data_IF_884222920562
#
_entry.id   IF_884222920562
#
_cell.length_a   1.000
_cell.length_b   1.000
_cell.length_c   1.000
_cell.angle_alpha   90.00
_cell.angle_beta   90.00
_cell.angle_gamma   90.00
#
_symmetry.space_group_name_H-M   'P 1'
#
loop_
_entity.id
_entity.type
_entity.pdbx_description
1 polymer ?
#
# COMPACT_ATOMS: atom_id res chain seq x y z
N UNK A 1 -31.46 -3.53 7.72
CA UNK A 1 -30.92 -4.49 6.51
C UNK A 1 -29.08 -4.57 6.38
N UNK A 2 -28.02 -4.87 6.67
CA UNK A 2 -27.12 -5.36 6.82
C UNK A 2 -26.64 -5.81 4.98
N UNK A 3 -26.32 -4.50 5.01
CA UNK A 3 -26.08 -4.75 3.33
C UNK A 3 -24.63 -5.14 3.38
N UNK A 4 -25.19 -6.47 2.86
CA UNK A 4 -23.70 -7.55 2.67
C UNK A 4 -22.90 -6.76 1.65
N UNK A 5 -21.77 -6.25 2.48
CA UNK A 5 -20.79 -5.24 1.86
C UNK A 5 -20.41 -6.51 0.28
N UNK A 6 -20.30 -5.91 -0.80
CA UNK A 6 -19.81 -6.53 -1.76
C UNK A 6 -18.31 -6.70 -1.93
N UNK A 7 -17.66 -6.14 -0.94
CA UNK A 7 -16.34 -6.14 -0.74
C UNK A 7 -15.53 -7.20 0.17
N UNK A 8 -17.10 -7.90 0.98
CA UNK A 8 -16.46 -8.70 1.90
C UNK A 8 -15.98 -7.87 3.47
N UNK A 9 -15.77 -8.72 4.39
CA UNK A 9 -14.87 -8.24 5.73
C UNK A 9 -14.29 -9.42 5.58
N UNK A 10 -13.36 -8.92 6.33
CA UNK A 10 -11.77 -9.47 6.48
C UNK A 10 -11.68 -9.14 8.44
N UNK A 11 -10.62 -9.75 8.70
CA UNK A 11 -9.87 -8.91 10.18
C UNK A 11 -9.11 -7.92 9.69
N UNK A 12 -9.26 -7.41 10.57
CA UNK A 12 -8.88 -5.88 10.75
C UNK A 12 -7.40 -5.88 10.99
N UNK A 13 -6.50 -4.93 9.90
CA UNK A 13 -4.90 -4.71 9.79
C UNK A 13 -4.43 -3.42 10.61
N UNK A 14 -3.98 -3.14 12.09
CA UNK A 14 -2.98 -4.13 12.28
C UNK A 14 -4.34 -4.85 13.30
N UNK A 15 -4.04 -5.76 13.78
CA UNK A 15 -4.65 -6.61 14.28
C UNK A 15 -5.23 -6.01 15.93
N UNK A 16 -6.53 -5.62 16.22
CA UNK A 16 -7.05 -4.66 17.06
C UNK A 16 -8.06 -5.59 17.85
N UNK A 17 -8.18 -5.58 19.39
CA UNK A 17 -9.60 -6.40 20.15
C UNK A 17 -10.04 -5.04 20.59
N UNK A 18 -11.49 -4.71 20.55
CA UNK A 18 -12.46 -3.87 21.40
C UNK A 18 -13.65 -4.59 21.96
N UNK A 19 -13.65 -4.72 23.28
CA UNK A 19 -14.83 -5.48 24.20
C UNK A 19 -14.33 -6.65 24.26
N UNK A 20 -13.77 -7.23 24.07
CA UNK A 20 -13.19 -8.76 24.23
C UNK A 20 -13.58 -9.62 22.65
N UNK A 21 -13.69 -8.40 21.66
CA UNK A 21 -14.11 -8.78 20.15
C UNK A 21 -13.16 -8.83 19.15
N UNK A 22 -12.01 -9.62 18.49
CA UNK A 22 -10.87 -9.26 17.45
C UNK A 22 -12.22 -8.34 16.24
N UNK A 23 -11.36 -7.18 16.15
CA UNK A 23 -12.02 -5.76 15.09
C UNK A 23 -12.22 -6.69 13.95
N UNK A 24 -12.98 -6.05 12.72
CA UNK A 24 -13.36 -6.95 11.20
C UNK A 24 -13.00 -5.27 10.87
N UNK A 25 -12.02 -5.60 9.55
CA UNK A 25 -12.45 -4.43 8.75
C UNK A 25 -13.56 -4.68 7.06
N UNK A 26 -14.00 -3.92 6.52
CA UNK A 26 -15.19 -3.89 5.47
C UNK A 26 -14.88 -3.28 4.62
N UNK A 27 -15.68 -3.08 3.30
CA UNK A 27 -15.82 -1.95 2.36
C UNK A 27 -14.24 -1.25 2.09
N UNK A 28 -14.40 0.15 1.68
CA UNK A 28 -12.97 0.97 1.72
C UNK A 28 -12.01 0.85 2.33
N UNK A 29 -12.12 0.45 3.90
CA UNK A 29 -11.17 0.32 5.03
C UNK A 29 -10.02 -1.10 4.58
N UNK A 30 -11.02 -2.15 3.78
CA UNK A 30 -10.73 -3.62 3.84
C UNK A 30 -9.64 -2.79 2.79
N UNK A 31 -10.01 -2.42 1.62
CA UNK A 31 -8.71 -1.88 0.73
C UNK A 31 -7.32 -1.25 1.05
N UNK A 32 -7.76 -0.07 1.48
CA UNK A 32 -6.58 0.66 2.56
C UNK A 32 -5.41 -0.37 3.06
N UNK A 33 -6.15 -1.00 4.09
CA UNK A 33 -5.50 -2.24 4.69
C UNK A 33 -4.45 -3.31 3.99
N UNK A 34 -5.85 -3.68 2.69
CA UNK A 34 -4.79 -4.29 1.89
C UNK A 34 -3.57 -3.76 1.07
N UNK A 35 -4.05 -2.15 0.30
CA UNK A 35 -2.72 -1.75 0.03
C UNK A 35 -1.61 -1.84 0.76
N UNK A 36 -1.62 -1.84 1.98
CA UNK A 36 -0.79 -1.60 3.17
C UNK A 36 0.32 -2.85 3.59
N UNK A 37 -0.96 -3.91 3.57
CA UNK A 37 -0.13 -5.49 3.53
C UNK A 37 0.58 -5.57 2.16
N UNK A 38 -0.17 -5.58 1.49
CA UNK A 38 0.62 -5.58 -0.15
C UNK A 38 2.39 -4.80 -0.17
N UNK A 39 1.76 -3.77 0.05
CA UNK A 39 3.31 -2.79 0.16
C UNK A 39 4.31 -3.47 0.98
N UNK A 40 4.07 -3.25 2.40
CA UNK A 40 4.55 -3.81 3.57
C UNK A 40 5.13 -5.17 3.56
N UNK A 41 4.73 -5.56 2.69
CA UNK A 41 5.18 -7.40 2.35
C UNK A 41 6.79 -7.28 1.62
N UNK A 42 7.29 -7.89 2.00
CA UNK A 42 8.74 -8.78 0.93
C UNK A 42 8.42 -9.06 -0.08
N UNK A 43 8.85 -9.45 -0.72
CA UNK A 43 8.76 -10.84 -1.66
C UNK A 43 9.60 -11.62 -1.53
N UNK A 44 9.00 -12.81 -1.44
CA UNK A 44 9.66 -13.97 -0.76
C UNK A 44 9.37 -14.44 0.76
N UNK A 45 8.78 -13.47 1.31
CA UNK A 45 8.60 -13.03 2.82
C UNK A 45 6.91 -14.62 3.26
N UNK A 46 5.87 -14.80 2.60
CA UNK A 46 5.27 -15.57 2.56
C UNK A 46 5.48 -16.63 2.20
N UNK A 47 6.03 -17.94 3.03
CA UNK A 47 6.49 -18.99 2.91
C UNK A 47 5.30 -19.88 1.82
N UNK A 48 3.91 -19.84 1.39
CA UNK A 48 3.06 -20.55 0.18
C UNK A 48 2.51 -19.80 -0.81
N UNK A 49 3.39 -18.30 -0.80
CA UNK A 49 2.87 -17.24 -1.33
C UNK A 49 4.56 -16.84 -1.62
N UNK A 50 5.15 -16.87 -2.33
CA UNK A 50 6.70 -16.37 -2.71
C UNK A 50 6.58 -15.01 -3.55
N UNK A 51 5.67 -15.40 -4.54
CA UNK A 51 5.45 -13.58 -5.02
C UNK A 51 4.66 -12.46 -4.71
N UNK A 52 3.99 -13.10 -3.55
CA UNK A 52 3.24 -11.91 -3.10
C UNK A 52 4.05 -11.21 -2.11
N UNK A 53 3.93 -9.47 -2.52
CA UNK A 53 4.66 -8.64 -2.04
C UNK A 53 4.92 -7.42 -2.86
N UNK A 54 5.59 -6.51 -2.62
CA UNK A 54 6.40 -5.58 -3.61
C UNK A 54 7.92 -5.18 -3.22
N UNK A 55 8.73 -4.61 -3.84
CA UNK A 55 9.95 -4.63 -4.24
C UNK A 55 10.61 -3.42 -3.51
N UNK A 56 9.91 -2.64 -2.79
CA UNK A 56 9.83 -1.66 -1.50
C UNK A 56 10.63 -1.73 -1.08
N UNK A 57 11.08 -3.23 -0.60
CA UNK A 57 12.26 -3.59 0.22
C UNK A 57 13.54 -3.32 -0.27
N UNK A 58 13.73 -3.28 -1.27
CA UNK A 58 15.45 -3.27 -2.48
C UNK A 58 15.38 -1.93 -2.17
N UNK A 59 14.70 -1.18 -2.03
CA UNK A 59 14.75 0.45 -2.21
C UNK A 59 15.21 0.59 -0.88
N UNK A 60 14.94 0.39 0.23
CA UNK A 60 15.64 1.21 1.70
C UNK A 60 16.73 1.88 2.27
N UNK A 61 17.73 1.29 1.51
CA UNK A 61 19.34 2.08 1.47
C UNK A 61 19.21 2.90 0.21
N UNK A 62 18.31 3.08 -1.10
CA UNK A 62 18.65 3.65 -2.12
C UNK A 62 18.23 5.46 -1.81
N UNK A 63 19.00 6.22 -2.64
CA UNK A 63 19.28 7.61 -2.23
C UNK A 63 17.65 8.11 -2.53
N UNK A 64 17.46 9.34 -1.93
CA UNK A 64 16.23 9.65 -2.33
C UNK A 64 15.95 10.96 -3.19
N UNK A 65 16.02 10.20 -4.47
CA UNK A 65 16.42 11.58 -5.71
C UNK A 65 15.34 10.88 -6.44
N UNK A 66 15.15 11.17 -7.53
CA UNK A 66 13.88 11.42 -8.91
C UNK A 66 14.32 9.84 -9.56
N UNK A 67 15.20 9.43 -9.45
CA UNK A 67 15.43 8.11 -10.55
C UNK A 67 14.87 7.00 -9.59
N UNK A 68 15.11 6.76 -8.07
CA UNK A 68 14.46 6.54 -7.34
C UNK A 68 13.12 6.33 -7.00
N UNK A 69 12.23 7.72 -6.96
CA UNK A 69 11.41 7.97 -7.40
C UNK A 69 10.39 7.13 -8.12
N UNK A 70 11.05 7.41 -9.24
CA UNK A 70 10.44 6.78 -10.47
C UNK A 70 10.50 5.05 -10.25
N UNK A 71 11.37 4.36 -10.00
CA UNK A 71 11.30 2.58 -9.74
C UNK A 71 10.49 2.88 -8.46
N UNK A 72 10.40 3.20 -7.45
CA UNK A 72 9.19 3.67 -6.46
C UNK A 72 8.09 3.68 -7.04
N UNK A 73 7.77 3.96 -7.96
CA UNK A 73 6.64 4.15 -8.61
C UNK A 73 5.80 3.25 -9.27
N UNK A 74 6.96 2.68 -10.27
CA UNK A 74 6.30 1.51 -11.17
C UNK A 74 6.34 0.17 -10.18
N UNK A 75 7.44 -0.08 -9.10
CA UNK A 75 6.90 -1.32 -7.80
C UNK A 75 5.64 -1.07 -7.60
N UNK A 76 5.15 0.48 -6.87
CA UNK A 76 4.15 -0.11 -6.14
C UNK A 76 2.81 -0.15 -7.18
N UNK A 77 2.67 0.62 -9.16
CA UNK A 77 1.91 0.46 -9.75
C UNK A 77 1.95 -1.09 -10.14
N UNK A 78 3.03 -1.91 -10.19
CA UNK A 78 2.91 -3.28 -10.58
C UNK A 78 2.34 -4.18 -9.52
N UNK A 79 3.01 -3.98 -7.89
CA UNK A 79 2.53 -4.40 -7.64
C UNK A 79 0.49 -4.80 -7.02
N UNK A 80 -0.10 -3.29 -6.94
CA UNK A 80 -1.26 -3.01 -6.54
C UNK A 80 -2.15 -3.63 -7.88
N UNK A 81 -1.52 -3.62 -9.03
CA UNK A 81 -2.16 -4.26 -10.50
C UNK A 81 -2.33 -5.75 -10.20
N UNK A 82 -1.05 -6.29 -9.67
CA UNK A 82 -0.70 -7.52 -9.82
C UNK A 82 -1.84 -8.14 -8.46
N UNK A 83 -2.25 -7.60 -7.22
CA UNK A 83 -2.18 -8.13 -5.75
C UNK A 83 -3.57 -7.29 -5.28
N UNK A 84 -4.36 -5.89 -6.32
CA UNK A 84 -5.80 -5.63 -5.60
C UNK A 84 -6.34 -5.39 -6.75
N UNK A 85 -7.17 -6.23 -6.93
CA UNK A 85 -7.87 -6.17 -8.51
C UNK A 85 -8.91 -5.49 -7.93
N UNK A 86 -9.45 -5.23 -6.90
CA UNK A 86 -10.78 -4.29 -6.45
C UNK A 86 -10.46 -3.02 -6.69
N UNK A 87 -9.17 -2.44 -6.87
CA UNK A 87 -9.24 -1.30 -7.10
C UNK A 87 -8.39 -0.81 -8.70
N UNK A 88 -8.76 0.22 -9.37
CA UNK A 88 -8.09 0.85 -10.55
C UNK A 88 -7.01 1.53 -10.26
N UNK A 89 -6.10 1.46 -10.42
CA UNK A 89 -4.63 2.28 -10.20
C UNK A 89 -5.10 3.70 -11.00
N UNK A 90 -4.91 4.94 -10.27
CA UNK A 90 -5.07 6.02 -11.35
C UNK A 90 -4.22 7.43 -11.25
N UNK A 91 -3.15 7.21 -9.93
CA UNK A 91 -1.83 8.40 -10.21
C UNK A 91 -1.12 7.01 -8.83
N UNK A 92 0.57 7.51 -9.09
CA UNK A 92 1.19 6.99 -7.56
C UNK A 92 2.35 8.15 -7.84
N UNK A 93 2.25 9.06 -6.70
CA UNK A 93 3.37 10.28 -6.83
C UNK A 93 4.63 9.94 -5.48
N UNK A 94 5.06 9.26 -5.82
CA UNK A 94 6.52 9.57 -4.69
C UNK A 94 6.72 11.21 -4.60
N UNK A 95 7.48 11.15 -2.82
CA UNK A 95 7.24 12.69 -2.72
C UNK A 95 8.97 13.18 -2.57
N UNK A 96 9.73 13.32 -3.41
CA UNK A 96 10.89 13.60 -3.14
C UNK A 96 11.14 14.83 -2.21
N UNK A 97 12.29 14.63 -1.12
CA UNK A 97 12.09 15.43 -0.37
C UNK A 97 14.16 15.11 0.46
N UNK A 98 14.84 16.37 -0.06
CA UNK A 98 16.25 15.97 -0.18
C UNK A 98 16.74 16.20 1.00
N UNK A 99 15.96 16.77 2.24
CA UNK A 99 16.43 16.87 3.60
C UNK A 99 15.82 16.01 4.37
N UNK A 100 15.08 15.04 3.82
CA UNK A 100 14.31 14.09 4.23
C UNK A 100 15.00 12.22 4.27
N UNK A 101 14.70 11.77 5.39
CA UNK A 101 14.72 10.35 5.63
C UNK A 101 13.47 9.72 5.16
N UNK A 102 12.56 10.50 4.70
CA UNK A 102 10.89 9.65 4.34
C UNK A 102 10.56 10.41 2.99
N UNK A 103 10.27 9.59 2.16
CA UNK A 103 9.54 9.76 0.76
C UNK A 103 8.08 9.15 1.12
N UNK A 104 7.28 10.17 0.98
CA UNK A 104 5.80 10.30 1.12
C UNK A 104 5.39 9.62 -0.52
N UNK A 105 4.70 8.24 -0.33
CA UNK A 105 4.11 8.33 -1.78
C UNK A 105 2.45 8.25 -1.69
N UNK A 106 2.12 9.19 -2.77
CA UNK A 106 0.07 9.15 -2.65
C UNK A 106 0.05 8.70 -3.88
N UNK A 107 -0.83 7.47 -3.33
CA UNK A 107 -1.67 6.50 -4.51
C UNK A 107 -3.13 6.94 -4.29
N UNK A 108 -3.66 7.38 -5.28
CA UNK A 108 -4.84 7.51 -6.20
C UNK A 108 -5.17 6.73 -6.41
N UNK A 109 -7.00 6.47 -6.12
CA UNK A 109 -6.86 4.87 -6.42
C UNK A 109 -8.81 5.45 -7.11
N UNK A 110 -9.21 4.65 -7.70
CA UNK A 110 -10.96 4.10 -8.33
C UNK A 110 -11.28 3.00 -7.73
N UNK A 111 -12.13 2.89 -6.42
CA UNK A 111 -12.76 1.53 -6.40
C UNK A 111 -13.71 1.38 -7.72
N UNK A 112 -13.46 0.05 -7.52
CA UNK A 112 -14.17 -0.74 -9.35
C UNK A 112 -15.64 -0.57 -8.87
N UNK A 113 -15.78 -1.02 -7.78
CA UNK A 113 -17.23 -1.41 -7.42
C UNK A 113 -18.38 -0.16 -6.89
N UNK A 114 -17.54 0.61 -6.64
CA UNK A 114 -18.17 2.21 -6.07
C UNK A 114 -18.38 2.85 -7.20
N UNK A 115 -17.59 3.15 -7.96
CA UNK A 115 -16.91 4.11 -8.77
C UNK A 115 -16.38 5.19 -7.87
N UNK A 116 -15.94 5.59 -6.25
CA UNK A 116 -15.22 6.37 -5.64
C UNK A 116 -14.14 6.34 -5.80
N UNK A 117 -13.25 7.39 -5.79
CA UNK A 117 -12.04 7.97 -5.51
C UNK A 117 -12.00 8.20 -4.66
N UNK A 118 -10.80 7.68 -3.99
CA UNK A 118 -9.79 7.51 -2.68
C UNK A 118 -8.49 7.63 -3.13
N UNK A 119 -8.07 7.95 -1.61
CA UNK A 119 -6.20 7.91 -1.57
C UNK A 119 -5.86 7.71 -0.56
N UNK A 120 -4.90 7.23 -0.88
CA UNK A 120 -3.77 6.48 0.33
C UNK A 120 -2.40 6.74 0.10
N UNK A 121 -1.71 7.58 1.32
CA UNK A 121 -0.02 8.17 1.51
C UNK A 121 0.24 7.17 2.28
N UNK A 122 1.24 6.15 1.80
CA UNK A 122 1.86 5.59 1.94
C UNK A 122 3.40 6.46 2.89
N UNK A 123 3.74 6.13 3.97
CA UNK A 123 5.38 6.74 4.36
C UNK A 123 6.34 5.68 4.00
N UNK A 124 7.53 6.08 2.86
CA UNK A 124 8.55 5.06 3.19
C UNK A 124 9.68 5.38 3.46
N UNK A 125 10.76 4.76 4.15
CA UNK A 125 11.87 5.43 4.76
C UNK A 125 13.32 4.87 3.74
N UNK A 126 14.14 6.04 3.41
CA UNK A 126 15.06 6.04 2.98
C UNK A 126 16.43 6.49 3.72
N UNK A 127 17.78 6.13 2.89
CA UNK A 127 18.85 7.15 3.47
C UNK A 127 18.79 8.18 3.41
N UNK A 128 19.22 9.15 3.90
CA UNK A 128 19.17 10.76 3.52
C UNK A 128 20.64 10.32 2.70
N UNK A 129 20.50 11.39 1.45
CA UNK A 129 21.99 11.93 0.82
C UNK A 129 22.38 13.01 1.69
N UNK A 130 23.29 12.38 2.39
CA UNK A 130 24.12 13.40 3.32
C UNK A 130 24.90 14.48 2.64
N UNK A 131 24.95 15.86 3.18
CA UNK A 131 25.90 16.97 2.35
C UNK A 131 27.47 16.21 2.28
#
# INVERSE_FOLDING_TARGET
>A
MEVIDFLGQGLKYPISVKKARICTSAGNDSIKESIILILGTAIGERVMRPEFGCRLNEMVFASNDMGTATLIQNYVEEALMKWEPRIKVDDVTPTVRPDSTTMDILIEYTVKSSNSKENLVYPFYLESVGK
#
